data_IF_073230959497
#
_entry.id   IF_073230959497
#
_cell.length_a   1.000
_cell.length_b   1.000
_cell.length_c   1.000
_cell.angle_alpha   90.00
_cell.angle_beta   90.00
_cell.angle_gamma   90.00
#
_symmetry.space_group_name_H-M   'P 1'
#
loop_
_entity.id
_entity.type
_entity.pdbx_description
1 polymer ?
#
# COMPACT_ATOMS: atom_id res chain seq x y z
N UNK A 1 -4.84 -32.61 30.69
CA UNK A 1 -5.31 -32.24 29.35
C UNK A 1 -6.51 -31.22 29.43
N UNK A 2 -6.82 -31.72 30.68
CA UNK A 2 -8.13 -30.46 30.53
C UNK A 2 -7.59 -28.77 30.72
N UNK A 3 -6.66 -28.82 31.75
CA UNK A 3 -6.03 -28.08 32.00
C UNK A 3 -5.69 -27.07 31.11
N UNK A 4 -4.95 -27.80 29.53
CA UNK A 4 -3.99 -27.19 28.81
C UNK A 4 -5.15 -26.45 27.53
N UNK A 5 -6.74 -27.12 27.61
CA UNK A 5 -7.32 -27.01 27.07
C UNK A 5 -8.10 -25.12 27.56
N UNK A 6 -8.36 -25.09 28.93
CA UNK A 6 -8.47 -24.29 29.53
C UNK A 6 -7.44 -22.66 29.59
N UNK A 7 -6.39 -23.12 29.77
CA UNK A 7 -5.01 -22.53 29.11
C UNK A 7 -5.05 -22.20 27.52
N UNK A 8 -5.26 -22.58 27.01
CA UNK A 8 -5.74 -22.26 25.45
C UNK A 8 -6.79 -21.32 25.10
N UNK A 9 -7.94 -21.66 25.70
CA UNK A 9 -9.19 -20.82 25.88
C UNK A 9 -8.61 -19.12 26.28
N UNK A 10 -8.29 -19.12 27.49
CA UNK A 10 -7.88 -17.90 27.89
C UNK A 10 -7.32 -17.00 27.23
N UNK A 11 -5.65 -17.60 26.45
CA UNK A 11 -4.80 -17.38 25.66
C UNK A 11 -5.70 -16.75 24.67
N UNK A 12 -6.33 -17.36 24.06
CA UNK A 12 -6.92 -16.95 23.05
C UNK A 12 -8.01 -15.98 22.79
N UNK A 13 -8.73 -15.86 24.39
CA UNK A 13 -9.66 -14.94 24.82
C UNK A 13 -8.87 -13.71 25.24
N UNK A 14 -7.42 -13.17 25.75
CA UNK A 14 -6.74 -12.10 25.79
C UNK A 14 -6.24 -11.92 24.81
N UNK A 15 -5.94 -12.77 23.78
CA UNK A 15 -5.56 -12.26 22.23
C UNK A 15 -6.50 -11.41 21.25
N UNK A 16 -8.08 -11.79 21.47
CA UNK A 16 -9.32 -11.75 20.86
C UNK A 16 -9.39 -9.96 21.29
N UNK A 17 -9.35 -9.92 22.45
CA UNK A 17 -9.28 -8.36 23.31
C UNK A 17 -8.33 -7.46 23.09
N UNK A 18 -6.94 -8.24 22.39
CA UNK A 18 -5.75 -7.29 22.26
C UNK A 18 -5.79 -6.96 21.01
N UNK A 19 -6.32 -7.72 19.84
CA UNK A 19 -6.72 -7.45 18.10
C UNK A 19 -7.42 -6.20 18.33
N UNK A 20 -8.69 -6.51 19.01
CA UNK A 20 -9.97 -5.52 19.00
C UNK A 20 -9.84 -4.65 19.32
N UNK A 21 -9.06 -4.28 20.89
CA UNK A 21 -8.71 -3.25 21.31
C UNK A 21 -7.53 -2.60 20.77
N UNK A 22 -6.79 -2.88 19.61
CA UNK A 22 -5.43 -2.53 19.12
C UNK A 22 -6.38 -2.49 17.98
N UNK A 23 -7.38 -2.47 16.99
CA UNK A 23 -7.71 -2.94 16.03
C UNK A 23 -7.17 -3.45 14.33
N UNK A 24 -5.84 -4.28 15.26
CA UNK A 24 -4.99 -4.90 14.52
C UNK A 24 -3.58 -4.05 14.25
N UNK A 25 -3.26 -3.08 14.80
CA UNK A 25 -2.32 -2.60 14.86
C UNK A 25 -1.24 -3.06 16.04
N UNK A 26 -1.29 -3.54 16.90
CA UNK A 26 -0.67 -3.73 18.14
C UNK A 26 -0.46 -4.86 18.74
N UNK A 27 -0.71 -6.03 17.56
CA UNK A 27 -0.49 -7.95 17.95
C UNK A 27 0.73 -8.14 18.43
N UNK A 28 0.92 -9.00 19.41
CA UNK A 28 2.60 -9.64 19.93
C UNK A 28 2.68 -11.07 19.14
N UNK A 29 2.97 -11.17 18.04
CA UNK A 29 3.01 -12.28 17.35
C UNK A 29 4.10 -13.33 18.28
N UNK A 30 5.07 -13.13 19.26
CA UNK A 30 5.65 -13.70 20.28
C UNK A 30 4.83 -14.58 20.95
N UNK A 31 4.01 -14.21 21.87
CA UNK A 31 3.01 -14.35 22.87
C UNK A 31 1.78 -15.63 21.96
N UNK A 32 1.27 -15.57 20.82
CA UNK A 32 0.44 -15.51 20.24
C UNK A 32 0.59 -15.92 18.35
N UNK A 33 0.75 -17.34 18.48
CA UNK A 33 1.17 -17.87 17.37
C UNK A 33 -0.06 -18.52 16.09
N UNK A 34 -1.05 -18.21 16.68
CA UNK A 34 -2.30 -19.46 16.35
C UNK A 34 -3.58 -18.69 16.31
N UNK A 35 -4.38 -17.63 16.41
CA UNK A 35 -5.35 -17.43 16.67
C UNK A 35 -6.11 -16.36 15.77
N UNK A 36 -5.49 -15.23 15.44
CA UNK A 36 -6.17 -14.39 14.57
C UNK A 36 -5.09 -14.79 13.07
N UNK A 37 -5.49 -14.43 11.96
CA UNK A 37 -4.69 -14.63 10.94
C UNK A 37 -4.24 -13.57 10.54
N UNK A 38 -3.62 -12.48 11.07
CA UNK A 38 -2.84 -11.45 11.23
C UNK A 38 -1.56 -12.07 11.30
N UNK A 39 -0.72 -11.88 10.53
CA UNK A 39 0.64 -11.86 10.06
C UNK A 39 1.51 -10.40 10.10
N UNK A 40 3.08 -10.58 10.79
CA UNK A 40 3.79 -9.19 10.61
C UNK A 40 3.95 -9.15 8.78
N UNK A 41 4.03 -8.58 8.31
CA UNK A 41 4.65 -8.34 6.43
C UNK A 41 6.24 -8.05 6.73
N UNK A 42 6.83 -8.81 6.93
CA UNK A 42 8.09 -8.58 6.10
C UNK A 42 8.11 -7.48 5.01
N UNK A 43 9.00 -6.51 4.93
CA UNK A 43 9.36 -5.27 4.35
C UNK A 43 10.72 -5.79 2.96
N UNK A 44 11.22 -6.82 3.64
CA UNK A 44 12.40 -6.97 2.74
C UNK A 44 12.15 -8.34 1.71
N UNK A 45 10.50 -8.89 1.95
CA UNK A 45 10.03 -9.99 1.61
C UNK A 45 9.27 -9.46 -0.09
N UNK A 46 9.89 -10.33 -1.27
CA UNK A 46 8.65 -10.22 -2.42
C UNK A 46 7.50 -11.17 -2.59
N UNK A 47 6.79 -11.67 -1.55
CA UNK A 47 5.85 -12.19 -1.60
C UNK A 47 4.36 -11.73 -1.62
N UNK A 48 3.61 -10.52 -1.32
CA UNK A 48 2.89 -10.15 -1.59
C UNK A 48 2.51 -9.53 -2.72
N UNK A 49 3.14 -9.05 -4.02
CA UNK A 49 3.30 -8.28 -5.08
C UNK A 49 4.25 -8.84 -6.08
N UNK A 50 3.16 -9.40 -7.37
CA UNK A 50 4.25 -9.88 -8.73
C UNK A 50 4.95 -9.46 -9.37
N UNK A 51 4.56 -8.19 -9.39
CA UNK A 51 5.22 -7.01 -10.55
C UNK A 51 5.97 -6.31 -10.05
N UNK A 52 7.43 -5.99 -10.03
CA UNK A 52 8.57 -4.88 -9.58
C UNK A 52 8.57 -4.45 -8.54
N UNK A 53 7.85 -4.39 -7.18
CA UNK A 53 7.30 -3.48 -6.36
C UNK A 53 8.23 -4.46 -5.45
N UNK A 54 9.23 -4.29 -4.12
CA UNK A 54 9.70 -4.15 -3.11
C UNK A 54 8.38 -4.42 -2.14
N UNK A 55 7.97 -5.31 -1.04
CA UNK A 55 6.83 -5.24 0.01
C UNK A 55 6.66 -3.83 0.93
N UNK A 56 8.10 -3.60 1.19
CA UNK A 56 8.20 -1.87 1.32
C UNK A 56 8.02 -0.68 0.63
N UNK A 57 8.01 -1.03 -0.85
CA UNK A 57 8.01 0.20 -1.55
C UNK A 57 6.30 0.52 -1.35
N UNK A 58 5.71 -1.11 -1.55
CA UNK A 58 4.09 -0.72 -1.84
C UNK A 58 3.61 -0.54 -0.22
N UNK A 59 4.23 -0.59 0.73
CA UNK A 59 3.56 -0.19 2.65
C UNK A 59 3.62 1.19 2.10
N UNK A 60 4.99 1.88 1.71
CA UNK A 60 5.16 3.04 1.63
C UNK A 60 4.18 4.01 1.14
N UNK A 61 3.77 3.20 -0.26
CA UNK A 61 3.15 4.27 -1.00
C UNK A 61 1.29 4.07 -0.29
N UNK A 62 1.14 2.78 -0.04
CA UNK A 62 0.05 3.06 1.04
C UNK A 62 -0.36 3.59 2.15
N UNK A 63 0.63 4.25 2.48
CA UNK A 63 0.71 5.24 3.86
C UNK A 63 1.04 6.66 3.12
N UNK A 64 1.31 7.04 2.08
CA UNK A 64 1.50 8.29 1.54
C UNK A 64 0.20 8.90 1.54
N UNK A 65 -1.19 7.77 0.69
CA UNK A 65 -2.61 8.25 0.19
C UNK A 65 -3.12 8.63 1.09
N UNK A 66 -3.06 8.22 2.34
CA UNK A 66 -3.85 8.63 3.66
C UNK A 66 -3.43 9.39 4.34
N UNK A 67 -2.09 9.88 4.38
CA UNK A 67 -1.37 10.91 4.73
C UNK A 67 -1.41 12.32 4.18
N UNK A 68 -1.63 12.27 2.44
CA UNK A 68 -2.38 13.04 1.46
C UNK A 68 -3.85 13.47 2.20
N UNK A 69 -4.41 12.72 2.18
CA UNK A 69 -6.17 12.73 2.62
C UNK A 69 -5.75 13.66 3.78
N UNK A 70 -5.18 13.35 4.82
CA UNK A 70 -5.01 14.06 6.03
C UNK A 70 -4.63 15.28 5.73
N UNK A 71 -3.77 15.56 5.48
CA UNK A 71 -3.23 17.19 4.99
C UNK A 71 -4.38 17.91 4.20
N UNK A 72 -4.42 17.31 3.01
CA UNK A 72 -5.86 18.10 2.55
C UNK A 72 -7.20 18.65 3.48
N UNK A 73 -7.42 17.32 4.20
CA UNK A 73 -8.58 17.51 5.19
C UNK A 73 -8.59 18.69 6.49
N UNK A 74 -7.21 18.58 6.91
CA UNK A 74 -6.48 19.90 8.15
C UNK A 74 -5.91 21.04 7.64
N UNK A 75 -5.11 21.24 6.29
CA UNK A 75 -4.65 22.17 6.08
C UNK A 75 -3.10 22.06 6.39
N UNK A 76 -3.07 21.34 6.88
CA UNK A 76 -1.67 20.78 7.21
C UNK A 76 -0.41 19.86 6.42
N UNK A 77 0.63 19.99 6.34
CA UNK A 77 2.05 19.89 5.28
C UNK A 77 2.70 18.34 5.96
N UNK A 78 1.97 17.38 6.20
CA UNK A 78 2.93 16.23 7.07
C UNK A 78 3.37 15.75 5.58
N UNK A 79 5.41 15.00 6.14
CA UNK A 79 5.40 14.55 5.13
C UNK A 79 5.94 13.28 5.12
N UNK A 80 5.60 12.48 4.57
CA UNK A 80 5.79 10.60 5.24
C UNK A 80 8.01 11.04 5.50
N UNK A 81 8.07 10.07 6.65
CA UNK A 81 9.14 9.63 7.08
C UNK A 81 9.49 7.96 6.54
N UNK A 82 8.75 7.50 7.73
CA UNK A 82 9.18 6.05 7.34
C UNK A 82 8.38 5.22 8.04
N UNK A 83 8.09 3.88 7.14
CA UNK A 83 7.09 2.71 8.11
C UNK A 83 7.98 2.18 9.07
N UNK A 84 6.84 1.84 10.18
CA UNK A 84 7.57 1.62 11.19
C UNK A 84 7.10 0.10 11.40
N UNK A 85 5.69 -0.42 10.77
CA UNK A 85 5.35 -1.90 11.27
C UNK A 85 4.29 -1.85 10.71
N UNK A 86 3.97 -2.90 9.61
CA UNK A 86 2.34 -3.17 9.13
C UNK A 86 2.30 -4.68 9.63
N UNK A 87 0.97 -4.55 9.47
CA UNK A 87 0.17 -6.27 9.67
C UNK A 87 -1.12 -6.12 8.65
N UNK A 88 -0.71 -7.61 8.16
CA UNK A 88 -1.64 -8.39 7.37
C UNK A 88 -2.99 -8.99 7.55
N UNK A 89 -3.94 -9.26 7.37
CA UNK A 89 -5.35 -10.37 7.81
C UNK A 89 -5.68 -10.35 6.02
N UNK A 90 -5.47 -12.00 5.74
CA UNK A 90 -5.82 -12.30 5.11
C UNK A 90 -7.56 -12.22 5.32
N UNK A 91 -8.32 -11.79 4.50
CA UNK A 91 -10.02 -11.54 4.68
C UNK A 91 -10.82 -13.28 4.50
N UNK A 92 -9.57 -14.21 3.98
CA UNK A 92 -10.52 -15.41 3.10
C UNK A 92 -11.18 -15.41 1.91
N UNK A 93 -10.69 -14.01 0.99
CA UNK A 93 -11.23 -13.94 0.03
C UNK A 93 -9.95 -13.52 -0.89
N UNK A 94 -9.62 -12.71 -2.22
CA UNK A 94 -8.85 -12.54 -2.74
C UNK A 94 -8.21 -11.59 -2.63
N UNK A 95 -8.73 -10.98 -1.06
CA UNK A 95 -8.01 -10.02 -0.37
C UNK A 95 -7.79 -9.85 0.76
N UNK A 96 -6.07 -8.97 1.08
CA UNK A 96 -6.07 -9.07 2.01
C UNK A 96 -6.29 -7.60 2.85
N UNK A 97 -6.35 -7.46 4.20
CA UNK A 97 -6.08 -5.95 4.92
C UNK A 97 -4.77 -5.93 5.28
N UNK A 98 -4.31 -4.76 5.34
CA UNK A 98 -3.04 -3.48 6.33
C UNK A 98 -3.37 -2.95 7.25
N UNK A 99 -2.38 -3.20 8.18
CA UNK A 99 -2.90 -2.51 9.17
C UNK A 99 -1.29 -2.00 9.41
N UNK A 100 -1.31 -0.60 8.93
CA UNK A 100 0.39 0.34 8.49
C UNK A 100 0.53 1.39 9.83
N UNK A 101 1.24 1.22 10.62
CA UNK A 101 2.04 2.30 11.24
C UNK A 101 3.21 3.18 10.85
N UNK A 102 3.09 4.31 10.87
CA UNK A 102 4.06 5.07 9.81
C UNK A 102 4.57 6.54 10.75
N UNK A 103 5.43 6.92 9.98
CA UNK A 103 5.77 8.18 10.39
C UNK A 103 5.53 8.99 9.66
N UNK A 104 5.42 10.52 10.14
CA UNK A 104 5.44 11.45 9.24
C UNK A 104 5.63 12.67 10.27
N UNK A 105 6.18 14.28 9.34
CA UNK A 105 6.92 15.07 9.74
C UNK A 105 6.16 16.15 9.15
N UNK A 106 5.26 17.03 10.02
CA UNK A 106 5.37 18.56 9.54
C UNK A 106 5.87 19.28 9.78
N UNK A 107 6.99 20.13 8.88
CA UNK A 107 8.29 21.09 9.01
C UNK A 107 7.92 22.40 9.99
N UNK A 108 6.83 22.45 10.71
CA UNK A 108 6.61 23.32 12.04
C UNK A 108 6.60 22.24 13.23
N UNK A 109 7.01 21.02 13.33
CA UNK A 109 7.38 20.46 14.52
C UNK A 109 8.53 19.88 14.59
N UNK A 110 8.80 19.94 15.65
CA UNK A 110 10.52 19.45 16.40
C UNK A 110 10.24 18.00 15.61
N UNK A 111 9.27 17.04 16.41
CA UNK A 111 9.75 15.28 16.19
C UNK A 111 8.59 15.40 15.02
N UNK A 112 8.75 13.95 14.73
CA UNK A 112 7.64 13.12 13.61
C UNK A 112 6.34 12.48 15.03
N UNK A 113 5.35 12.54 14.26
CA UNK A 113 4.27 12.09 14.77
C UNK A 113 4.24 10.35 13.88
N UNK A 114 3.11 9.77 15.16
CA UNK A 114 2.88 8.10 14.47
C UNK A 114 1.72 8.53 13.76
N UNK A 115 1.41 7.98 12.74
CA UNK A 115 0.13 7.83 12.08
C UNK A 115 0.08 6.29 11.61
N UNK A 116 -1.31 6.04 11.64
CA UNK A 116 -2.29 4.64 11.50
C UNK A 116 -3.34 4.60 10.30
N UNK A 117 -2.68 3.75 9.91
CA UNK A 117 -3.55 3.18 8.15
C UNK A 117 -4.37 1.99 7.95
N UNK A 118 -5.25 1.98 7.59
CA UNK A 118 -6.12 0.37 6.67
C UNK A 118 -5.46 0.21 5.77
N UNK A 119 -5.64 -0.53 4.86
CA UNK A 119 -5.52 -0.62 3.74
C UNK A 119 -6.43 -2.52 3.37
N UNK A 120 -7.15 -2.18 2.12
CA UNK A 120 -7.82 -3.09 1.31
C UNK A 120 -7.36 -3.86 -0.02
N UNK A 121 -6.41 -4.74 0.48
CA UNK A 121 -5.67 -5.11 -1.12
C UNK A 121 -6.23 -4.78 -2.37
N UNK A 122 -7.76 -5.41 -2.36
CA UNK A 122 -8.39 -5.31 -3.78
C UNK A 122 -8.14 -3.94 -4.19
N UNK A 123 -7.76 -3.01 -3.62
CA UNK A 123 -8.14 -1.35 -3.77
C UNK A 123 -6.59 -1.07 -4.46
N UNK A 124 -5.17 -2.16 -4.46
CA UNK A 124 -4.13 -2.19 -5.34
C UNK A 124 -4.45 -2.68 -6.66
N UNK A 125 -5.13 -1.84 -7.62
CA UNK A 125 -5.06 -1.92 -9.21
C UNK A 125 -3.81 -1.75 -9.42
N UNK A 126 -3.00 -2.55 -9.82
CA UNK A 126 -1.54 -2.58 -10.87
C UNK A 126 -2.01 -0.78 -11.80
N UNK A 127 -1.28 0.44 -11.44
CA UNK A 127 -1.34 0.86 -12.12
C UNK A 127 -0.21 0.85 -13.09
N UNK A 128 -0.97 0.33 -14.49
CA UNK A 128 -0.65 0.20 -15.98
C UNK A 128 0.18 1.19 -16.09
N UNK A 129 1.67 1.56 -15.74
CA UNK A 129 2.55 2.88 -16.92
C UNK A 129 2.53 2.40 -18.01
N UNK A 130 1.63 2.99 -18.96
CA UNK A 130 1.58 2.86 -20.42
C UNK A 130 3.09 4.03 -20.37
N UNK A 131 3.99 3.85 -20.31
CA UNK A 131 5.36 4.95 -21.48
C UNK A 131 5.44 4.28 -22.62
N UNK A 132 4.89 5.05 -23.44
CA UNK A 132 5.12 4.92 -24.76
C UNK A 132 5.90 6.68 -24.74
N UNK A 133 7.15 6.62 -24.59
CA UNK A 133 7.78 8.08 -24.77
C UNK A 133 8.01 8.45 -26.55
N UNK A 134 7.16 9.38 -26.72
CA UNK A 134 7.77 10.69 -28.07
C UNK A 134 8.81 10.94 -27.53
N UNK A 135 10.04 11.37 -28.52
CA UNK A 135 9.79 13.11 -29.27
C UNK A 135 10.14 12.65 -30.89
N UNK A 136 9.26 13.45 -31.69
CA UNK A 136 9.67 14.85 -32.02
C UNK A 136 10.41 14.28 -33.54
N UNK A 137 9.96 15.05 -34.71
CA UNK A 137 10.90 15.74 -35.67
C UNK A 137 9.69 16.96 -36.40
N UNK A 138 10.12 18.06 -36.69
CA UNK A 138 9.02 19.22 -36.93
C UNK A 138 8.86 19.23 -38.93
N UNK A 139 7.74 19.92 -38.65
CA UNK A 139 7.40 20.73 -39.65
C UNK A 139 8.50 21.02 -40.70
N UNK A 140 7.96 20.91 -42.25
CA UNK A 140 8.32 21.98 -43.08
C UNK A 140 7.52 21.82 -44.14
N UNK A 141 7.08 22.74 -45.05
CA UNK A 141 6.04 22.98 -45.92
C UNK A 141 6.79 23.35 -47.46
N UNK A 142 6.68 22.51 -48.53
CA UNK A 142 6.70 23.12 -49.49
C UNK A 142 5.50 22.41 -50.78
N UNK A 143 4.73 23.13 -51.40
CA UNK A 143 4.04 23.01 -52.58
C UNK A 143 4.68 23.24 -53.81
N UNK A 144 4.60 22.42 -54.61
CA UNK A 144 4.91 22.15 -56.35
C UNK A 144 4.23 21.24 -57.01
N UNK A 145 3.11 21.35 -57.62
CA UNK A 145 2.80 21.70 -58.92
C UNK A 145 2.96 20.64 -60.21
N UNK A 146 1.47 20.14 -60.91
CA UNK A 146 1.22 20.21 -62.20
C UNK A 146 1.72 18.95 -62.90
N UNK A 147 1.30 17.84 -63.81
CA UNK A 147 0.48 17.92 -64.57
C UNK A 147 0.00 16.48 -64.84
N UNK A 148 -1.32 16.23 -65.11
CA UNK A 148 -2.14 15.47 -66.43
C UNK A 148 -1.19 14.99 -67.47
N UNK A 149 -2.49 13.72 -67.97
CA UNK A 149 -2.80 13.25 -69.32
C UNK A 149 -2.05 11.68 -68.93
N UNK A 150 -2.24 11.02 -69.48
CA UNK A 150 -3.48 10.53 -70.63
C UNK A 150 -3.75 8.99 -70.67
N UNK A 151 -5.10 8.59 -70.89
CA UNK A 151 -6.03 7.52 -71.89
C UNK A 151 -5.45 6.11 -71.39
N UNK A 152 -5.85 4.98 -70.91
CA UNK A 152 -7.17 4.41 -72.65
C UNK A 152 -7.52 2.59 -71.24
N UNK A 153 -8.57 2.39 -71.48
CA UNK A 153 -9.98 2.13 -72.41
C UNK A 153 -11.03 1.59 -72.16
#
# INVERSE_FOLDING_TARGET
MKDLFSRQRKRNAALKNKSESSQGFDINFEEFRCVFSYVPVDFDEKYYFKDTDTTRGVIERLSTEPLDRYNNKTGKGFEFVEVIKANTHPTGTAADMFYITFRAKEPSDDQPKDFRAMYHSCKLKPEKKVHSTEPAEKEDAKKVRLTEELSAT
#
